data_IF_953570061316
#
_entry.id   IF_953570061316
#
_cell.length_a   1.000
_cell.length_b   1.000
_cell.length_c   1.000
_cell.angle_alpha   90.00
_cell.angle_beta   90.00
_cell.angle_gamma   90.00
#
_symmetry.space_group_name_H-M   'P 1'
#
loop_
_entity.id
_entity.type
_entity.pdbx_description
1 polymer ?
#
# COMPACT_ATOMS: atom_id res chain seq x y z
N UNK A 1 -16.60 -0.99 14.94
CA UNK A 1 -16.08 -1.29 13.35
C UNK A 1 -14.58 -1.60 13.12
N UNK A 2 -14.29 -2.03 12.09
CA UNK A 2 -12.75 -2.88 11.90
C UNK A 2 -11.38 -1.57 11.12
N UNK A 3 -10.72 -1.20 12.62
CA UNK A 3 -9.85 -0.36 12.17
C UNK A 3 -8.54 -0.60 12.65
N UNK A 4 -8.52 -2.33 12.33
CA UNK A 4 -7.29 -3.10 12.14
C UNK A 4 -6.74 -3.37 10.57
N UNK A 5 -7.38 -3.62 10.16
CA UNK A 5 -7.23 -3.88 8.59
C UNK A 5 -6.25 -2.76 7.76
N UNK A 6 -6.57 -1.66 8.07
CA UNK A 6 -5.77 -0.50 6.99
C UNK A 6 -4.36 -0.50 7.62
N UNK A 7 -4.25 -0.34 8.73
CA UNK A 7 -2.95 -0.76 9.50
C UNK A 7 -1.61 -1.62 8.43
N UNK A 8 -2.16 -2.69 8.18
CA UNK A 8 -1.66 -4.05 7.65
C UNK A 8 -1.27 -3.55 6.22
N UNK A 9 -1.90 -2.81 5.61
CA UNK A 9 -2.58 -2.76 4.33
C UNK A 9 -1.29 -1.60 3.88
N UNK A 10 -1.48 -0.81 4.89
CA UNK A 10 -0.31 0.63 5.04
C UNK A 10 1.33 0.15 4.86
N UNK A 11 1.19 -1.01 5.78
CA UNK A 11 2.77 -1.18 5.92
C UNK A 11 2.94 -2.36 5.32
N UNK A 12 2.55 -2.94 4.48
CA UNK A 12 2.80 -3.68 3.32
C UNK A 12 3.17 -2.88 2.38
N UNK A 13 1.98 -2.10 1.63
CA UNK A 13 2.05 -0.61 0.87
C UNK A 13 3.23 0.24 0.48
N UNK A 14 3.76 0.10 1.80
CA UNK A 14 4.85 1.05 1.91
C UNK A 14 6.37 0.63 1.75
N UNK A 15 6.58 -1.02 2.17
CA UNK A 15 7.57 -1.75 1.99
C UNK A 15 7.50 -2.03 0.39
N UNK A 16 6.12 -2.14 -0.59
CA UNK A 16 6.87 -2.59 -1.42
C UNK A 16 6.88 -1.01 -2.36
N UNK A 17 6.59 0.21 -1.52
CA UNK A 17 6.68 1.25 -2.53
C UNK A 17 5.38 1.90 -3.10
N UNK A 18 4.06 1.63 -2.61
CA UNK A 18 2.99 2.03 -3.27
C UNK A 18 2.72 1.07 -4.33
N UNK A 19 3.82 0.68 -4.98
CA UNK A 19 3.82 -0.30 -6.33
C UNK A 19 3.69 -1.77 -6.34
N UNK A 20 3.05 -2.61 -6.88
CA UNK A 20 3.35 -4.40 -6.90
C UNK A 20 3.98 -4.63 -8.23
N UNK A 21 5.02 -5.14 -7.64
CA UNK A 21 6.02 -5.73 -9.66
C UNK A 21 5.46 -7.45 -9.22
N UNK A 22 6.16 -7.57 -10.31
CA UNK A 22 6.23 -9.17 -10.69
C UNK A 22 6.61 -10.36 -9.67
N UNK A 23 8.09 -9.86 -9.26
CA UNK A 23 8.91 -10.64 -8.42
C UNK A 23 8.25 -10.11 -6.58
N UNK A 24 7.14 -9.52 -6.33
CA UNK A 24 5.92 -9.04 -5.47
C UNK A 24 4.81 -10.31 -5.33
N UNK A 25 5.00 -10.50 -6.53
CA UNK A 25 3.65 -11.70 -6.12
C UNK A 25 3.37 -12.43 -5.25
N UNK A 26 4.19 -13.40 -4.70
CA UNK A 26 4.25 -14.41 -3.86
C UNK A 26 3.63 -13.79 -2.62
N UNK A 27 5.13 -12.82 -2.21
CA UNK A 27 4.86 -11.90 -0.92
C UNK A 27 3.38 -11.12 -0.96
N UNK A 28 2.90 -10.66 -1.78
CA UNK A 28 1.55 -10.56 -1.84
C UNK A 28 0.51 -11.32 -1.85
N UNK A 29 0.48 -12.46 -2.20
CA UNK A 29 -0.03 -13.84 -2.55
C UNK A 29 -0.12 -14.18 -0.54
N UNK A 30 1.17 -14.27 -0.05
CA UNK A 30 0.79 -14.54 1.56
C UNK A 30 0.21 -13.70 2.07
N UNK A 31 0.38 -12.37 1.88
CA UNK A 31 -0.38 -11.00 2.77
C UNK A 31 -1.91 -11.39 2.54
N UNK A 32 -2.35 -11.34 1.32
CA UNK A 32 -3.26 -11.62 0.99
C UNK A 32 -4.04 -12.30 2.07
N UNK A 33 -3.05 -13.98 1.92
CA UNK A 33 -3.77 -14.63 2.37
C UNK A 33 -3.86 -14.63 3.92
N UNK A 34 -3.15 -14.24 4.22
CA UNK A 34 -2.93 -13.82 5.80
C UNK A 34 -4.31 -12.39 6.06
N UNK A 35 -4.50 -12.07 6.14
CA UNK A 35 -5.58 -10.74 5.75
C UNK A 35 -6.78 -11.17 5.16
N UNK A 36 -6.93 -12.09 4.54
CA UNK A 36 -8.20 -12.69 3.92
C UNK A 36 -8.94 -11.80 2.89
N UNK A 37 -7.93 -11.28 2.11
CA UNK A 37 -8.44 -9.85 0.55
C UNK A 37 -7.78 -10.46 -0.25
N UNK A 38 -8.18 -10.00 -1.74
CA UNK A 38 -7.91 -10.60 -2.87
C UNK A 38 -6.84 -9.70 -3.13
N UNK A 39 -5.88 -9.92 -3.90
CA UNK A 39 -4.85 -8.99 -4.52
C UNK A 39 -5.40 -7.93 -5.55
N UNK A 40 -6.69 -7.91 -5.78
CA UNK A 40 -6.97 -7.01 -6.77
C UNK A 40 -7.77 -6.17 -5.77
N UNK A 41 -8.30 -6.35 -4.51
CA UNK A 41 -8.69 -5.69 -3.21
C UNK A 41 -7.51 -4.66 -3.03
N UNK A 42 -5.92 -5.25 -2.47
CA UNK A 42 -4.61 -4.34 -2.43
C UNK A 42 -4.44 -3.54 -3.29
N UNK A 43 -4.53 -3.82 -4.71
CA UNK A 43 -4.03 -2.94 -5.44
C UNK A 43 -4.76 -1.80 -5.97
N UNK A 44 -5.96 -2.03 -5.92
CA UNK A 44 -7.36 -0.84 -5.83
C UNK A 44 -7.23 -0.19 -4.38
N UNK A 45 -6.67 -0.77 -3.40
CA UNK A 45 -6.74 -0.35 -2.00
C UNK A 45 -5.41 1.18 -2.10
N UNK A 46 -3.97 0.72 -2.81
CA UNK A 46 -2.90 0.92 -2.89
C UNK A 46 -3.19 2.28 -3.83
N UNK A 47 -3.72 2.26 -5.03
CA UNK A 47 -4.45 3.00 -6.03
C UNK A 47 -4.78 4.39 -5.35
N UNK A 48 -6.12 3.33 -4.56
CA UNK A 48 -7.11 4.65 -3.81
C UNK A 48 -6.31 5.62 -2.86
N UNK A 49 -5.46 4.69 -2.09
CA UNK A 49 -4.92 5.65 -0.99
C UNK A 49 -3.05 6.01 -1.17
N UNK A 50 -2.39 5.76 -1.77
CA UNK A 50 -1.01 6.31 -2.57
C UNK A 50 -1.10 7.84 -2.15
N UNK A 51 -2.30 8.50 -2.51
CA UNK A 51 -1.72 9.57 -2.51
C UNK A 51 -2.51 10.96 -1.19
N UNK A 52 -3.16 9.62 -0.43
CA UNK A 52 -3.03 10.41 0.93
C UNK A 52 -2.80 10.08 1.97
N UNK A 53 -2.49 8.90 1.41
CA UNK A 53 -1.23 7.64 2.40
C UNK A 53 0.41 8.15 2.30
N UNK A 54 0.34 7.94 1.07
CA UNK A 54 1.80 7.84 1.10
C UNK A 54 2.74 9.08 0.70
N UNK A 55 1.90 10.50 0.51
CA UNK A 55 2.16 12.01 0.37
C UNK A 55 2.54 11.83 2.15
N UNK A 56 2.21 11.15 2.90
CA UNK A 56 1.98 11.68 4.87
C UNK A 56 3.52 11.30 4.86
N UNK A 57 4.31 10.50 4.50
CA UNK A 57 5.93 9.82 4.62
C UNK A 57 6.75 10.38 3.62
N UNK A 58 6.38 11.41 2.64
CA UNK A 58 7.63 12.30 1.96
C UNK A 58 7.30 13.69 2.70
N UNK A 59 7.91 13.69 3.93
CA UNK A 59 8.27 15.36 4.08
C UNK A 59 9.87 14.84 4.66
N UNK A 60 10.34 14.12 3.42
CA UNK A 60 11.00 15.57 2.83
C UNK A 60 11.29 15.24 1.34
N UNK A 61 11.38 16.58 0.30
CA UNK A 61 12.13 17.16 -0.65
C UNK A 61 10.63 16.99 -2.28
N UNK A 62 10.18 18.64 -2.39
CA UNK A 62 9.93 19.03 -3.54
C UNK A 62 8.23 18.93 -3.30
N UNK A 63 7.76 20.26 -2.35
CA UNK A 63 6.85 20.75 -2.90
C UNK A 63 7.70 22.20 -3.56
N UNK A 64 7.73 22.82 -4.63
CA UNK A 64 8.42 23.61 -5.36
C UNK A 64 8.01 23.89 -6.81
N UNK A 65 6.82 24.36 -7.34
CA UNK A 65 7.37 25.25 -8.09
C UNK A 65 8.80 25.91 -9.06
N UNK A 66 8.43 25.35 -10.34
CA UNK A 66 9.06 25.79 -11.63
C UNK A 66 8.37 25.61 -12.55
#
# INVERSE_FOLDING_TARGET
HTQVQPKLFLSFSEKLGWRIQKHDEPAVQEFCSVVGVKRHVLKVWMHNNKNTLGKKITCHGNAGLS
#
